data_IF_554103455186
#
_entry.id   IF_554103455186
#
_cell.length_a   1.000
_cell.length_b   1.000
_cell.length_c   1.000
_cell.angle_alpha   90.00
_cell.angle_beta   90.00
_cell.angle_gamma   90.00
#
_symmetry.space_group_name_H-M   'P 1'
#
loop_
_entity.id
_entity.type
_entity.pdbx_description
1 polymer ?
#
# COMPACT_ATOMS: atom_id res chain seq x y z
N UNK A 1 -13.72 -25.48 14.61
CA UNK A 1 -14.59 -24.04 13.96
C UNK A 1 -14.00 -22.89 14.97
N UNK A 2 -12.90 -22.40 14.86
CA UNK A 2 -12.03 -21.97 15.72
C UNK A 2 -12.41 -20.51 14.62
N UNK A 3 -12.91 -19.10 15.47
CA UNK A 3 -12.73 -17.67 15.18
C UNK A 3 -11.51 -17.34 14.18
N UNK A 4 -10.85 -17.74 13.22
CA UNK A 4 -10.11 -16.74 12.62
C UNK A 4 -9.74 -15.31 12.07
N UNK A 5 -9.19 -14.43 12.56
CA UNK A 5 -9.63 -12.85 11.87
C UNK A 5 -10.83 -11.86 12.40
N UNK A 6 -10.22 -11.21 13.81
CA UNK A 6 -10.99 -10.22 13.88
C UNK A 6 -9.11 -9.63 14.53
N UNK A 7 -8.60 -9.93 13.12
CA UNK A 7 -7.30 -8.42 13.34
C UNK A 7 -7.82 -7.19 12.91
N UNK A 8 -8.29 -6.67 13.96
CA UNK A 8 -8.84 -5.26 13.83
C UNK A 8 -7.58 -4.51 13.80
N UNK A 9 -8.06 -3.81 12.21
CA UNK A 9 -7.13 -3.00 11.46
C UNK A 9 -6.19 -2.42 12.05
N UNK A 10 -4.72 -2.60 12.20
CA UNK A 10 -3.91 -1.68 12.48
C UNK A 10 -3.05 -0.81 11.65
N UNK A 11 -4.44 0.30 11.60
CA UNK A 11 -3.64 1.03 10.82
C UNK A 11 -3.04 2.41 10.72
N UNK A 12 -1.67 2.34 10.47
CA UNK A 12 -0.66 3.56 10.86
C UNK A 12 -0.83 4.72 10.21
N UNK A 13 -1.17 5.48 11.16
CA UNK A 13 -1.43 6.51 11.18
C UNK A 13 -0.88 7.74 12.46
N UNK A 14 -0.92 9.23 11.93
CA UNK A 14 0.05 9.85 13.40
C UNK A 14 -1.09 9.76 14.45
N UNK A 15 -2.55 9.21 14.81
CA UNK A 15 -2.77 9.12 15.74
C UNK A 15 -2.51 8.16 16.64
N UNK A 16 -1.96 6.41 15.47
CA UNK A 16 -1.48 5.24 16.42
C UNK A 16 -0.56 4.83 16.48
N UNK A 17 0.81 5.73 15.66
CA UNK A 17 2.05 5.51 16.09
C UNK A 17 2.72 6.62 17.11
N UNK A 18 3.27 5.34 18.28
CA UNK A 18 3.24 6.16 19.35
C UNK A 18 4.93 6.28 19.96
N UNK A 19 5.74 5.89 19.37
CA UNK A 19 7.46 5.87 19.47
C UNK A 19 8.22 5.99 18.15
N UNK A 20 9.27 7.14 18.59
CA UNK A 20 10.00 7.21 17.39
C UNK A 20 10.78 6.04 16.66
N UNK A 21 10.55 5.88 15.27
CA UNK A 21 11.50 4.61 14.96
C UNK A 21 12.78 4.92 14.83
N UNK A 22 13.21 5.95 14.90
CA UNK A 22 14.93 6.20 15.10
C UNK A 22 15.28 6.16 16.57
N UNK A 23 14.85 6.60 17.37
CA UNK A 23 15.36 6.42 18.97
C UNK A 23 14.78 5.90 20.07
N UNK A 24 13.15 5.72 19.64
CA UNK A 24 12.84 4.94 20.30
C UNK A 24 11.58 5.42 21.62
N UNK A 25 12.10 6.93 21.61
CA UNK A 25 11.55 8.17 22.32
C UNK A 25 10.00 8.67 21.93
N UNK A 26 8.79 8.84 22.89
CA UNK A 26 7.57 9.03 22.26
C UNK A 26 7.50 10.08 21.59
N UNK A 27 6.22 9.72 20.57
CA UNK A 27 5.94 10.78 19.31
C UNK A 27 4.51 11.23 20.22
N UNK A 28 4.94 12.73 20.28
CA UNK A 28 3.90 13.65 20.90
C UNK A 28 3.44 14.08 19.37
N UNK A 29 2.01 15.30 19.78
CA UNK A 29 1.69 15.60 18.77
C UNK A 29 1.89 17.33 18.28
N UNK A 30 2.03 17.53 17.19
CA UNK A 30 2.47 18.92 17.25
C UNK A 30 2.53 19.37 15.35
N UNK A 31 1.71 21.07 15.98
CA UNK A 31 1.62 21.96 14.46
C UNK A 31 3.27 22.65 13.66
N UNK A 32 3.11 21.83 12.74
CA UNK A 32 4.88 22.54 12.40
C UNK A 32 3.92 23.68 11.22
N UNK A 33 4.96 24.55 11.22
CA UNK A 33 4.97 25.57 10.66
C UNK A 33 4.57 25.40 8.97
N UNK A 34 5.22 24.22 8.79
CA UNK A 34 5.12 23.94 6.98
C UNK A 34 3.93 23.34 6.12
N UNK A 35 3.36 22.78 7.89
CA UNK A 35 2.19 22.01 7.20
C UNK A 35 0.82 22.28 8.19
N UNK A 36 -0.47 21.89 7.94
CA UNK A 36 -1.95 22.68 8.09
C UNK A 36 -1.98 21.30 8.90
N UNK A 37 -1.14 20.43 9.21
CA UNK A 37 -2.13 18.86 9.95
C UNK A 37 -1.11 19.00 11.29
N UNK A 38 -2.01 18.35 12.26
CA UNK A 38 -0.39 18.01 13.62
C UNK A 38 -0.09 16.46 13.05
N UNK A 39 1.49 16.72 13.21
CA UNK A 39 1.99 15.94 12.92
C UNK A 39 2.58 15.12 14.15
N UNK A 40 2.98 13.84 13.49
CA UNK A 40 3.84 13.13 15.10
C UNK A 40 5.04 13.41 14.62
N UNK A 41 5.44 14.15 16.38
CA UNK A 41 7.14 14.40 16.50
C UNK A 41 7.24 14.05 17.88
N UNK A 42 8.51 13.30 17.68
CA UNK A 42 9.65 13.09 18.65
C UNK A 42 9.91 13.64 19.52
N UNK A 43 9.86 13.05 20.67
CA UNK A 43 9.73 14.16 21.83
C UNK A 43 11.80 14.11 22.34
N UNK A 44 12.38 13.39 21.83
CA UNK A 44 13.56 13.20 22.05
C UNK A 44 14.72 13.88 21.11
N UNK A 45 15.10 13.04 19.06
CA UNK A 45 15.32 13.97 18.81
C UNK A 45 14.49 14.19 17.69
N UNK A 46 13.07 14.87 17.79
CA UNK A 46 12.50 15.95 16.77
C UNK A 46 12.22 15.33 15.29
N UNK A 47 12.69 14.04 15.39
CA UNK A 47 11.90 13.42 13.54
C UNK A 47 10.66 13.74 14.12
N UNK A 48 10.11 13.92 12.38
CA UNK A 48 8.63 14.37 11.95
C UNK A 48 8.38 12.92 11.39
N UNK A 49 7.20 12.14 11.66
CA UNK A 49 6.95 11.23 11.01
C UNK A 49 5.64 11.56 10.02
N UNK A 50 5.94 12.01 9.08
CA UNK A 50 5.07 12.13 8.40
C UNK A 50 4.24 11.00 7.60
N UNK A 51 3.47 10.76 7.58
CA UNK A 51 2.80 9.33 6.93
C UNK A 51 2.20 9.93 5.20
N UNK A 52 2.89 8.99 4.27
CA UNK A 52 2.71 8.99 2.76
C UNK A 52 1.98 7.94 2.67
N UNK A 53 1.19 7.96 1.43
CA UNK A 53 0.43 6.90 0.65
C UNK A 53 1.42 5.35 0.31
N UNK A 54 0.68 4.46 0.83
CA UNK A 54 1.22 3.61 -0.08
C UNK A 54 0.83 2.71 -1.15
N UNK A 55 1.63 3.14 -2.10
CA UNK A 55 0.94 2.71 -3.71
C UNK A 55 0.92 1.57 -3.94
N UNK A 56 0.08 1.10 -4.90
CA UNK A 56 0.02 -0.30 -5.46
C UNK A 56 -0.46 0.35 -7.23
N UNK A 57 0.31 -0.44 -7.58
CA UNK A 57 0.40 -1.09 -9.20
C UNK A 57 -0.15 -2.18 -9.54
N UNK A 58 -1.18 -1.94 -10.29
CA UNK A 58 -1.95 -2.91 -11.04
C UNK A 58 -2.01 -3.06 -12.55
N UNK A 59 -1.98 -4.18 -13.24
CA UNK A 59 -2.30 -4.44 -14.79
C UNK A 59 -3.79 -4.71 -14.54
N UNK A 60 -4.01 -4.19 -16.29
CA UNK A 60 -5.17 -5.15 -17.02
C UNK A 60 -4.35 -5.88 -18.11
N UNK A 61 -4.46 -7.12 -18.20
CA UNK A 61 -3.66 -7.69 -19.15
C UNK A 61 -5.11 -8.37 -20.06
N UNK A 62 -4.70 -7.87 -21.37
CA UNK A 62 -5.93 -8.28 -22.39
C UNK A 62 -5.30 -9.19 -23.55
N UNK A 63 -5.81 -10.22 -23.96
CA UNK A 63 -5.86 -11.08 -25.17
C UNK A 63 -7.24 -11.32 -25.86
N UNK A 64 -7.11 -11.21 -26.97
CA UNK A 64 -8.42 -11.72 -27.83
C UNK A 64 -9.93 -11.03 -27.72
N UNK A 65 -9.53 -9.74 -26.45
CA UNK A 65 -10.76 -9.20 -26.25
C UNK A 65 -11.65 -9.33 -24.84
N UNK A 66 -10.33 -10.32 -24.61
CA UNK A 66 -10.63 -10.63 -22.85
C UNK A 66 -10.06 -9.98 -21.85
N UNK A 67 -10.29 -9.87 -20.56
CA UNK A 67 -9.56 -9.37 -19.32
C UNK A 67 -9.21 -10.53 -18.51
N UNK A 68 -7.85 -10.30 -18.01
CA UNK A 68 -7.25 -11.73 -17.22
C UNK A 68 -7.99 -10.78 -15.68
N UNK A 69 -8.52 -11.87 -14.54
CA UNK A 69 -8.77 -11.22 -13.43
C UNK A 69 -8.11 -12.32 -12.80
N UNK A 70 -7.54 -12.06 -11.79
CA UNK A 70 -7.80 -12.73 -10.63
C UNK A 70 -8.69 -13.24 -8.80
N UNK A 71 -8.71 -14.01 -8.94
CA UNK A 71 -9.58 -14.60 -7.34
C UNK A 71 -9.09 -14.80 -6.10
N UNK A 72 -9.45 -13.80 -4.99
CA UNK A 72 -8.48 -13.48 -3.94
C UNK A 72 -8.65 -14.60 -3.27
N UNK A 73 -7.57 -15.11 -3.10
CA UNK A 73 -7.79 -16.25 -2.10
C UNK A 73 -7.76 -16.11 -0.37
N UNK A 74 -7.29 -15.11 -0.28
CA UNK A 74 -7.56 -14.45 1.30
C UNK A 74 -8.25 -12.99 1.56
N UNK A 75 -8.42 -13.23 2.89
CA UNK A 75 -9.54 -11.79 3.35
C UNK A 75 -8.51 -10.43 3.54
N UNK A 76 -8.91 -9.49 3.73
CA UNK A 76 -10.05 -9.05 3.13
C UNK A 76 -10.48 -9.76 1.60
N UNK A 77 -12.32 -9.59 1.15
CA UNK A 77 -12.83 -9.62 0.10
C UNK A 77 -12.48 -11.10 -0.76
N UNK A 78 -12.12 -12.15 0.30
CA UNK A 78 -11.67 -13.48 -0.35
C UNK A 78 -12.71 -14.15 -1.53
N UNK A 79 -12.60 -14.52 -2.67
CA UNK A 79 -13.43 -14.80 -3.27
C UNK A 79 -13.86 -13.85 -4.51
N UNK A 80 -13.73 -12.57 -4.16
CA UNK A 80 -14.22 -11.50 -5.35
C UNK A 80 -13.08 -11.66 -6.35
N UNK A 81 -13.62 -11.23 -7.27
CA UNK A 81 -12.55 -10.89 -8.60
C UNK A 81 -11.83 -9.43 -8.14
N UNK A 82 -10.41 -9.69 -8.89
CA UNK A 82 -9.97 -8.21 -8.76
C UNK A 82 -8.84 -8.40 -9.95
N UNK A 83 -7.60 -7.15 -10.16
CA UNK A 83 -6.70 -7.11 -11.45
C UNK A 83 -5.80 -7.57 -11.02
N UNK A 84 -5.03 -8.18 -11.04
CA UNK A 84 -3.31 -8.74 -10.69
C UNK A 84 -2.80 -7.13 -10.67
N UNK A 85 -2.03 -7.08 -9.19
CA UNK A 85 -1.34 -6.11 -8.56
C UNK A 85 -0.93 -6.04 -7.08
N UNK A 86 -0.07 -5.73 -6.73
CA UNK A 86 0.67 -5.46 -5.22
C UNK A 86 1.30 -4.24 -4.93
N UNK A 87 1.81 -4.12 -3.89
CA UNK A 87 2.41 -2.91 -3.55
C UNK A 87 3.38 -2.59 -3.92
N UNK A 88 4.14 -1.26 -4.42
CA UNK A 88 5.07 -0.86 -5.01
C UNK A 88 6.24 -0.75 -3.76
N UNK A 89 7.63 -1.09 -3.84
CA UNK A 89 8.26 -1.42 -3.24
C UNK A 89 9.21 -0.14 -3.02
N UNK A 90 10.36 -0.23 -1.94
CA UNK A 90 10.61 1.54 -1.83
C UNK A 90 12.05 0.63 -3.43
N UNK A 91 12.11 2.41 -3.81
CA UNK A 91 13.33 2.25 -4.97
C UNK A 91 12.65 1.76 -6.40
N UNK A 92 11.75 0.72 -6.57
CA UNK A 92 11.00 0.09 -7.62
C UNK A 92 10.10 1.34 -8.13
N UNK A 93 10.65 1.05 -9.68
CA UNK A 93 9.36 1.87 -10.72
C UNK A 93 8.29 1.49 -10.80
N UNK A 94 7.32 1.96 -10.39
CA UNK A 94 5.80 1.60 -10.38
C UNK A 94 5.49 0.54 -11.96
N UNK A 95 6.00 0.73 -12.96
CA UNK A 95 6.05 0.10 -14.07
C UNK A 95 6.27 -1.16 -13.71
N UNK A 96 7.39 -1.64 -12.80
CA UNK A 96 8.33 -2.73 -12.54
C UNK A 96 7.38 -3.52 -11.76
N UNK A 97 6.82 -3.07 -10.91
CA UNK A 97 6.02 -3.44 -9.67
C UNK A 97 4.69 -3.72 -10.34
N UNK A 98 3.99 -3.63 -11.73
CA UNK A 98 3.03 -3.69 -11.90
C UNK A 98 3.41 -5.12 -12.92
N UNK A 99 4.45 -5.50 -13.41
CA UNK A 99 5.00 -6.61 -14.28
C UNK A 99 5.14 -7.31 -13.24
N UNK A 100 6.20 -7.32 -12.06
CA UNK A 100 6.37 -8.40 -11.41
C UNK A 100 5.10 -9.08 -10.59
N UNK A 101 4.20 -8.09 -9.65
CA UNK A 101 3.33 -8.36 -9.25
C UNK A 101 2.40 -9.23 -9.88
N UNK A 102 2.11 -8.98 -11.49
CA UNK A 102 1.43 -9.70 -12.50
C UNK A 102 1.86 -11.15 -12.85
N UNK A 103 3.43 -11.39 -12.65
CA UNK A 103 3.89 -12.63 -12.96
C UNK A 103 4.26 -13.29 -11.94
N UNK A 104 4.13 -12.62 -10.56
CA UNK A 104 3.88 -13.51 -9.28
C UNK A 104 2.69 -14.27 -8.85
N UNK A 105 1.32 -13.44 -9.35
CA UNK A 105 0.40 -13.99 -9.02
C UNK A 105 -0.24 -14.98 -10.06
N UNK A 106 -0.21 -14.81 -11.39
CA UNK A 106 -0.43 -15.32 -12.35
C UNK A 106 0.30 -16.29 -13.22
N UNK A 107 1.72 -15.94 -13.00
CA UNK A 107 3.04 -16.70 -14.11
C UNK A 107 2.74 -16.40 -15.29
N UNK A 108 2.13 -15.12 -15.86
CA UNK A 108 2.03 -14.75 -17.09
C UNK A 108 3.18 -13.35 -17.03
N UNK A 109 3.84 -13.24 -18.19
CA UNK A 109 4.47 -12.05 -18.39
C UNK A 109 3.89 -11.40 -19.45
N UNK A 110 4.17 -9.96 -18.94
CA UNK A 110 2.94 -8.67 -19.75
C UNK A 110 3.95 -7.73 -20.11
N UNK A 111 3.54 -7.26 -21.51
CA UNK A 111 4.12 -6.12 -22.22
C UNK A 111 3.04 -5.08 -21.30
N UNK A 112 3.46 -3.90 -20.90
CA UNK A 112 2.68 -2.61 -20.86
C UNK A 112 2.38 -2.00 -21.90
N UNK A 113 1.57 -1.79 -22.16
CA UNK A 113 1.22 -0.72 -23.65
C UNK A 113 0.43 0.69 -23.17
N UNK A 114 0.42 1.16 -21.91
CA UNK A 114 0.22 2.86 -21.88
C UNK A 114 -0.38 2.66 -20.30
N UNK A 115 -0.48 4.02 -19.37
CA UNK A 115 -1.48 3.71 -18.50
C UNK A 115 -2.74 4.39 -18.74
N UNK A 116 -3.85 3.41 -17.50
CA UNK A 116 -5.21 3.79 -17.47
C UNK A 116 -5.12 4.61 -16.89
N UNK A 117 -5.31 4.75 -15.49
CA UNK A 117 -5.36 5.91 -14.77
C UNK A 117 -4.55 5.50 -13.43
N UNK A 118 -4.96 6.55 -12.72
CA UNK A 118 -4.31 6.85 -11.19
C UNK A 118 -5.77 7.35 -10.76
N UNK A 119 -5.63 6.51 -9.21
CA UNK A 119 -6.90 6.50 -8.32
C UNK A 119 -6.42 6.94 -7.21
N UNK A 120 -7.40 7.76 -6.24
CA UNK A 120 -6.91 8.17 -5.32
C UNK A 120 -8.32 8.00 -4.23
N UNK A 121 -8.14 7.42 -3.05
CA UNK A 121 -9.24 7.00 -1.96
C UNK A 121 -9.11 7.43 -0.95
#
# INVERSE_FOLDING_TARGET
MTDHDTHAERTLSPTTIRYCPLCGAPLGRERLATDHREQAVCTGCRFVFYLSPKLVAATVPMEDGRVLLTRRAISPAKGKWTYPGGFVDFGERTVDAAIRETLEETGLEVCLTGLLGVYSY
#
